data_IF_145094470184
#
_entry.id   IF_145094470184
#
_cell.length_a   1.000
_cell.length_b   1.000
_cell.length_c   1.000
_cell.angle_alpha   90.00
_cell.angle_beta   90.00
_cell.angle_gamma   90.00
#
_symmetry.space_group_name_H-M   'P 1'
#
loop_
_entity.id
_entity.type
_entity.pdbx_description
1 polymer ?
#
# COMPACT_ATOMS: atom_id res chain seq x y z
N UNK A 1 2.70 5.74 -9.97
CA UNK A 1 2.46 4.35 -9.41
C UNK A 1 1.16 4.28 -9.38
N UNK A 2 -0.29 5.14 -8.57
CA UNK A 2 -1.35 5.08 -8.56
C UNK A 2 -1.69 6.74 -9.69
N UNK A 3 -3.03 6.48 -9.88
CA UNK A 3 -4.34 7.67 -10.90
C UNK A 3 -5.14 7.94 -9.94
N UNK A 4 -5.86 8.85 -10.32
CA UNK A 4 -7.08 9.11 -9.86
C UNK A 4 -7.73 9.17 -11.40
N UNK A 5 -8.87 8.29 -11.57
CA UNK A 5 -10.02 8.54 -11.91
C UNK A 5 -11.34 7.69 -11.27
N UNK A 6 -12.16 8.75 -11.67
CA UNK A 6 -13.40 8.30 -10.42
C UNK A 6 -13.05 7.72 -9.07
N UNK A 7 -12.02 7.82 -8.19
CA UNK A 7 -10.99 6.65 -7.47
C UNK A 7 -9.57 6.90 -7.30
N UNK A 8 -8.77 6.33 -6.77
CA UNK A 8 -7.41 5.78 -6.99
C UNK A 8 -7.97 4.66 -7.56
N UNK A 9 -6.71 4.28 -8.35
CA UNK A 9 -6.18 3.11 -9.37
C UNK A 9 -4.59 2.64 -9.57
N UNK A 10 -4.35 1.73 -9.87
CA UNK A 10 -3.28 1.26 -10.11
C UNK A 10 -2.79 1.59 -11.39
N UNK A 11 -1.63 1.86 -11.81
CA UNK A 11 -1.13 2.25 -13.17
C UNK A 11 -0.83 1.09 -13.95
N UNK A 12 -1.89 0.86 -15.30
CA UNK A 12 -1.88 -0.85 -15.55
C UNK A 12 -0.33 -1.21 -16.16
N UNK A 13 0.21 -0.12 -16.45
CA UNK A 13 2.01 -0.28 -17.33
C UNK A 13 3.03 0.07 -17.10
N UNK A 14 4.24 -0.69 -16.69
CA UNK A 14 5.25 -0.06 -16.59
C UNK A 14 6.16 -0.05 -18.03
N UNK A 15 5.78 1.36 -18.50
CA UNK A 15 7.03 1.49 -19.06
C UNK A 15 8.04 1.82 -19.46
N UNK A 16 9.42 1.63 -20.49
CA UNK A 16 10.44 1.84 -20.64
C UNK A 16 11.25 2.27 -22.04
N UNK A 17 11.07 3.66 -21.98
CA UNK A 17 11.43 4.01 -22.68
C UNK A 17 12.99 5.05 -22.57
N UNK A 18 14.18 5.27 -23.89
CA UNK A 18 14.44 6.48 -23.57
C UNK A 18 14.10 8.08 -24.14
N UNK A 19 14.61 9.21 -23.21
CA UNK A 19 14.58 10.18 -23.54
C UNK A 19 15.46 11.13 -23.58
N UNK A 20 16.10 12.17 -24.34
CA UNK A 20 17.53 12.39 -24.78
C UNK A 20 18.44 11.79 -24.44
N UNK A 21 18.93 9.98 -24.89
CA UNK A 21 19.21 8.97 -24.57
C UNK A 21 19.39 8.66 -23.19
N UNK A 22 18.51 8.97 -22.25
CA UNK A 22 18.68 8.34 -20.77
C UNK A 22 17.21 7.69 -20.66
N UNK A 23 17.95 6.36 -20.17
CA UNK A 23 16.60 5.25 -20.02
C UNK A 23 15.94 5.37 -18.73
N UNK A 24 14.23 5.87 -19.05
CA UNK A 24 13.75 5.93 -18.13
C UNK A 24 12.30 4.62 -17.88
N UNK A 25 12.37 4.44 -16.68
CA UNK A 25 11.35 3.78 -16.04
C UNK A 25 10.45 3.77 -15.31
N UNK A 26 9.38 3.98 -15.75
CA UNK A 26 8.22 4.10 -14.62
C UNK A 26 6.50 3.60 -15.08
N UNK A 27 5.87 3.69 -13.61
CA UNK A 27 4.37 3.67 -14.05
C UNK A 27 3.75 4.57 -15.07
N UNK A 28 2.81 3.92 -15.71
CA UNK A 28 1.79 4.81 -16.98
C UNK A 28 0.90 4.59 -16.48
N UNK A 29 -0.46 5.44 -17.46
CA UNK A 29 -1.55 5.01 -17.32
C UNK A 29 -1.91 4.95 -18.95
N UNK A 30 -1.33 5.31 -19.86
CA UNK A 30 -1.04 5.56 -21.59
C UNK A 30 -1.33 4.18 -22.25
N UNK A 31 -1.58 4.27 -22.94
CA UNK A 31 -1.85 2.87 -24.00
C UNK A 31 -0.46 2.64 -24.98
N UNK A 32 0.03 1.75 -25.17
CA UNK A 32 1.25 1.60 -26.50
C UNK A 32 0.71 2.12 -27.27
N UNK A 33 -0.32 2.62 -27.89
CA UNK A 33 -0.20 3.21 -29.22
C UNK A 33 0.16 4.99 -28.92
N UNK A 34 -0.42 5.32 -27.58
CA UNK A 34 -0.12 6.82 -27.06
C UNK A 34 1.53 6.96 -27.28
N UNK A 35 2.39 5.95 -26.76
CA UNK A 35 3.97 5.78 -27.07
C UNK A 35 4.57 5.82 -27.72
N UNK A 36 4.07 5.25 -29.13
CA UNK A 36 4.42 4.61 -30.29
C UNK A 36 4.16 6.40 -31.29
N UNK A 37 2.75 6.82 -31.12
CA UNK A 37 2.77 7.97 -31.68
C UNK A 37 3.27 9.46 -31.28
N UNK A 38 4.11 9.41 -29.77
CA UNK A 38 4.75 10.10 -29.17
C UNK A 38 5.98 9.76 -30.06
N UNK A 39 6.51 9.03 -29.98
CA UNK A 39 8.05 8.16 -31.04
C UNK A 39 8.31 8.93 -31.88
N UNK A 40 7.27 8.66 -32.82
CA UNK A 40 6.90 9.04 -34.46
C UNK A 40 6.85 10.71 -34.57
N UNK A 41 6.49 11.37 -33.20
CA UNK A 41 6.12 12.67 -33.27
C UNK A 41 7.73 13.55 -32.75
N UNK A 42 8.09 12.74 -32.03
CA UNK A 42 9.47 13.21 -31.23
C UNK A 42 10.28 12.69 -31.11
N UNK A 43 11.92 13.35 -32.16
CA UNK A 43 13.23 12.22 -32.63
C UNK A 43 13.94 11.72 -31.28
N UNK A 44 13.73 12.53 -30.04
CA UNK A 44 14.69 12.31 -28.86
C UNK A 44 13.88 11.48 -28.09
N UNK A 45 12.97 10.73 -28.24
CA UNK A 45 11.72 9.53 -27.56
C UNK A 45 12.11 8.29 -28.50
N UNK A 46 12.54 7.24 -27.54
CA UNK A 46 12.95 6.20 -28.04
C UNK A 46 11.68 5.13 -27.04
N UNK A 47 10.60 4.26 -27.93
CA UNK A 47 9.94 3.38 -26.91
C UNK A 47 10.45 2.21 -26.57
N UNK A 48 11.18 1.62 -25.67
CA UNK A 48 11.92 0.20 -26.05
C UNK A 48 11.30 -0.76 -25.09
N UNK A 49 10.06 -0.85 -24.35
CA UNK A 49 8.97 -1.59 -23.58
C UNK A 49 7.99 -1.22 -22.95
N UNK A 50 6.85 -2.43 -23.05
CA UNK A 50 6.06 -1.56 -22.23
C UNK A 50 5.11 -3.32 -21.66
N UNK A 51 5.11 -3.82 -20.35
CA UNK A 51 5.06 -4.05 -19.73
C UNK A 51 3.61 -4.07 -19.06
N UNK A 52 2.69 -5.26 -18.41
CA UNK A 52 1.55 -4.49 -17.91
C UNK A 52 2.50 -4.85 -16.11
N UNK A 53 1.97 -4.03 -15.37
CA UNK A 53 2.40 -3.78 -13.78
C UNK A 53 1.90 -5.00 -12.88
N UNK A 54 3.03 -5.56 -12.50
CA UNK A 54 3.17 -6.34 -11.51
C UNK A 54 2.81 -6.08 -10.42
N UNK A 55 1.85 -5.86 -9.05
CA UNK A 55 2.01 -4.80 -8.04
C UNK A 55 1.30 -6.62 -7.26
N UNK A 56 1.88 -6.32 -5.80
CA UNK A 56 1.26 -7.67 -5.14
C UNK A 56 0.43 -7.24 -4.02
N UNK A 57 -0.08 -8.53 -4.05
CA UNK A 57 -1.51 -8.48 -3.40
C UNK A 57 -1.61 -7.21 -1.93
N UNK A 58 -0.65 -7.33 -1.49
CA UNK A 58 -0.74 -6.43 -0.54
C UNK A 58 -0.73 -4.76 -0.57
N UNK A 59 -0.16 -4.29 -2.12
CA UNK A 59 -0.25 -2.91 -2.84
C UNK A 59 -1.55 -3.07 -3.14
N UNK A 60 -2.48 -4.24 -3.44
CA UNK A 60 -3.87 -3.87 -3.98
C UNK A 60 -4.41 -3.79 -2.74
N UNK A 61 -4.63 -4.75 -1.94
CA UNK A 61 -5.37 -3.88 -0.80
C UNK A 61 -5.21 -3.27 0.00
N UNK A 62 -4.22 -2.33 0.00
CA UNK A 62 -3.71 -0.88 0.84
C UNK A 62 -4.68 -0.31 -0.45
N UNK A 63 -4.45 0.06 -1.59
CA UNK A 63 -5.12 0.46 -2.41
C UNK A 63 -6.70 0.88 -2.25
N UNK A 64 -7.32 -0.62 -1.96
CA UNK A 64 -9.13 -0.58 -1.57
C UNK A 64 -9.18 0.38 -0.57
N UNK A 65 -8.22 0.36 0.65
CA UNK A 65 -8.40 1.27 1.67
C UNK A 65 -8.80 2.63 1.95
N UNK A 66 -7.89 3.20 0.59
CA UNK A 66 -7.64 4.29 0.27
C UNK A 66 -8.49 5.00 -1.07
N UNK A 67 -8.99 4.20 -1.67
CA UNK A 67 -9.60 4.45 -3.01
C UNK A 67 -11.18 5.44 -2.54
N UNK A 68 -11.56 5.45 -1.75
CA UNK A 68 -12.40 6.72 -1.35
C UNK A 68 -12.10 8.19 -0.77
N UNK A 69 -10.84 8.08 -0.82
CA UNK A 69 -10.51 9.30 -0.23
C UNK A 69 -9.81 10.29 -1.44
N UNK A 70 -10.33 11.60 -1.52
CA UNK A 70 -10.06 12.38 -2.05
C UNK A 70 -8.86 12.81 -3.14
N UNK A 71 -8.56 13.71 -4.16
CA UNK A 71 -7.58 13.28 -5.48
C UNK A 71 -6.49 14.15 -4.69
N UNK A 72 -6.70 15.31 -3.61
CA UNK A 72 -5.62 16.07 -2.83
C UNK A 72 -4.68 15.36 -2.25
N UNK A 73 -4.99 14.25 -1.57
CA UNK A 73 -3.51 13.56 -0.90
C UNK A 73 -2.99 12.66 -1.78
N UNK A 74 -2.98 12.86 -3.27
CA UNK A 74 -2.11 11.44 -3.77
C UNK A 74 -0.96 11.32 -3.49
N UNK A 75 0.27 11.79 -3.08
CA UNK A 75 1.41 11.89 -2.82
C UNK A 75 1.27 11.33 -1.34
N UNK A 76 0.42 11.18 -0.55
CA UNK A 76 0.30 10.64 0.94
C UNK A 76 -0.01 9.00 0.43
N UNK A 77 -1.27 8.93 -0.28
CA UNK A 77 -1.90 7.70 -0.64
C UNK A 77 -0.94 6.95 -1.28
N UNK A 78 0.20 7.26 -2.16
CA UNK A 78 0.82 6.70 -3.31
C UNK A 78 2.27 5.78 -2.40
N UNK A 79 2.39 7.10 -1.37
CA UNK A 79 3.65 6.32 -0.76
C UNK A 79 3.15 5.63 1.01
N UNK A 80 2.06 5.51 1.19
CA UNK A 80 1.44 4.39 1.60
C UNK A 80 1.11 3.21 0.76
N UNK A 81 0.74 3.22 -0.20
CA UNK A 81 0.45 1.84 -1.52
C UNK A 81 1.81 1.26 -1.57
N UNK A 82 2.75 2.62 -1.88
CA UNK A 82 3.71 1.93 -2.54
C UNK A 82 4.89 0.86 -1.26
N UNK A 83 4.86 1.44 0.01
CA UNK A 83 5.52 1.52 1.50
C UNK A 83 4.98 0.82 2.28
N UNK A 84 3.70 1.17 2.62
CA UNK A 84 2.98 0.62 3.73
C UNK A 84 3.34 1.86 4.66
N UNK A 85 3.78 2.66 5.01
CA UNK A 85 3.97 3.70 6.16
C UNK A 85 3.33 4.75 6.17
N UNK A 86 3.07 5.18 6.84
CA UNK A 86 1.98 6.45 7.13
C UNK A 86 2.55 7.07 7.11
N UNK A 87 1.99 8.28 6.91
CA UNK A 87 2.89 10.23 6.87
C UNK A 87 3.19 10.09 8.57
N UNK A 88 4.29 10.95 9.06
CA UNK A 88 4.39 11.06 10.35
C UNK A 88 3.32 12.84 11.05
N UNK A 89 3.21 13.11 10.12
CA UNK A 89 2.00 14.43 10.53
C UNK A 89 0.55 13.98 11.30
N UNK A 90 0.34 14.64 12.38
CA UNK A 90 -0.99 13.87 13.47
C UNK A 90 -1.95 14.33 12.93
N UNK A 91 -2.42 15.03 11.08
CA UNK A 91 -3.08 15.47 11.10
C UNK A 91 -3.56 14.97 9.62
N UNK A 92 -3.47 13.81 9.23
CA UNK A 92 -3.78 13.48 7.91
C UNK A 92 -4.96 12.09 7.46
N UNK A 93 -5.38 11.86 6.06
CA UNK A 93 -6.11 11.55 5.79
C UNK A 93 -6.15 10.10 6.11
N UNK A 94 -4.93 9.15 6.50
CA UNK A 94 -4.87 7.80 6.70
C UNK A 94 -4.92 7.73 8.20
N UNK A 95 -5.06 8.53 8.67
CA UNK A 95 -5.13 8.50 10.56
C UNK A 95 -6.06 7.56 11.04
N UNK A 96 -7.42 7.92 10.74
CA UNK A 96 -8.45 6.57 10.52
C UNK A 96 -7.80 4.85 10.81
N UNK A 97 -7.50 4.70 8.89
CA UNK A 97 -6.91 4.02 8.82
C UNK A 97 -5.47 3.05 9.79
N UNK A 98 -4.30 4.43 10.24
CA UNK A 98 -3.63 3.73 11.42
C UNK A 98 -4.10 3.32 12.67
N UNK A 99 -5.60 4.12 13.20
CA UNK A 99 -5.60 3.95 14.60
C UNK A 99 -6.15 2.69 14.75
N UNK A 100 -7.11 2.03 13.16
CA UNK A 100 -7.79 1.02 13.12
C UNK A 100 -6.71 -0.26 13.24
N UNK A 101 -5.69 0.12 12.57
CA UNK A 101 -4.52 -1.05 12.36
C UNK A 101 -4.13 -1.44 14.29
N UNK A 102 -3.78 -0.02 14.89
CA UNK A 102 -3.61 -0.24 16.36
C UNK A 102 -4.07 -0.85 17.12
N UNK A 103 -5.54 -0.49 17.12
CA UNK A 103 -6.80 -1.02 17.57
C UNK A 103 -6.41 -2.36 17.59
N UNK A 104 -6.78 -2.74 16.37
CA UNK A 104 -6.86 -4.74 16.12
C UNK A 104 -5.30 -4.81 16.93
N UNK A 105 -3.96 -4.25 16.64
CA UNK A 105 -3.19 -5.23 17.14
C UNK A 105 -2.72 -5.15 18.33
N UNK A 106 -3.36 -4.14 19.49
CA UNK A 106 -3.68 -3.98 20.68
C UNK A 106 -4.81 -5.13 21.38
N UNK A 107 -5.49 -5.35 20.70
CA UNK A 107 -7.15 -6.21 21.25
C UNK A 107 -6.63 -7.56 20.71
N UNK A 108 -5.30 -7.68 19.84
CA UNK A 108 -5.39 -9.27 19.82
C UNK A 108 -3.64 -9.49 20.63
N UNK A 109 -3.26 -8.43 21.61
CA UNK A 109 -2.61 -8.39 22.40
C UNK A 109 -2.94 -8.73 23.73
N UNK A 110 -3.98 -7.74 23.53
CA UNK A 110 -4.84 -7.89 24.97
C UNK A 110 -5.67 -9.44 25.15
N UNK A 111 -5.79 -9.56 24.05
CA UNK A 111 -6.24 -11.40 23.95
C UNK A 111 -5.74 -12.36 24.53
N UNK A 112 -4.68 -11.86 24.28
CA UNK A 112 -3.08 -13.04 24.45
C UNK A 112 -2.66 -13.06 26.13
N UNK A 113 -2.97 -12.04 26.45
CA UNK A 113 -1.95 -11.45 27.82
C UNK A 113 -3.54 -12.56 28.96
N UNK A 114 -4.71 -11.73 28.29
CA UNK A 114 -5.66 -12.45 29.49
C UNK A 114 -5.48 -14.36 29.09
N UNK A 115 -5.43 -15.07 28.22
CA UNK A 115 -5.17 -16.29 28.07
C UNK A 115 -3.87 -16.80 29.15
N UNK A 116 -2.93 -15.84 28.89
CA UNK A 116 -1.51 -16.68 29.36
C UNK A 116 -2.11 -16.19 31.46
N UNK A 117 -2.84 -15.22 31.56
CA UNK A 117 -3.29 -14.94 33.10
C UNK A 117 -4.29 -16.14 33.53
N UNK A 118 -5.14 -16.42 32.65
CA UNK A 118 -6.23 -17.68 33.14
C UNK A 118 -5.50 -18.60 33.30
N UNK A 119 -4.11 -19.14 32.00
CA UNK A 119 -3.71 -20.46 32.25
C UNK A 119 -2.69 -20.11 33.47
N UNK A 120 -2.37 -19.21 34.35
CA UNK A 120 -1.20 -18.70 35.49
C UNK A 120 -2.26 -19.18 36.70
N UNK A 121 -3.72 -18.64 36.61
CA UNK A 121 -4.40 -18.45 37.70
C UNK A 121 -4.80 -19.75 38.00
N UNK A 122 -5.20 -21.15 36.40
CA UNK A 122 -5.55 -22.27 36.63
C UNK A 122 -4.18 -22.87 37.91
N UNK A 123 -3.36 -22.57 36.99
CA UNK A 123 -2.06 -23.40 37.81
C UNK A 123 -1.70 -23.45 38.86
N UNK A 124 -2.14 -22.16 39.87
CA UNK A 124 -1.80 -21.47 40.61
C UNK A 124 -3.00 -22.24 41.65
N UNK A 125 -4.33 -22.30 41.78
CA UNK A 125 -5.49 -23.21 42.13
C UNK A 125 -5.26 -24.69 42.07
N UNK A 126 -4.73 -25.23 40.94
CA UNK A 126 -4.28 -26.63 41.07
C UNK A 126 -2.77 -27.03 42.50
N UNK A 127 -2.04 -26.00 42.42
CA UNK A 127 -1.21 -25.98 43.58
C UNK A 127 -1.43 -25.76 44.91
N UNK A 128 -2.50 -24.96 44.98
CA UNK A 128 -2.98 -25.09 46.25
C UNK A 128 -4.69 -25.92 46.37
N UNK A 129 -5.00 -26.14 45.81
CA UNK A 129 -5.49 -27.59 46.07
C UNK A 129 -4.44 -29.20 46.58
N UNK A 130 -3.39 -28.97 46.01
CA UNK A 130 -2.86 -30.22 46.13
C UNK A 130 -1.87 -30.12 47.10
N UNK A 131 -1.65 -28.92 48.22
CA UNK A 131 -0.61 -28.87 49.31
C UNK A 131 -2.15 -28.92 50.55
N UNK A 132 -3.29 -29.87 50.27
CA UNK A 132 -4.41 -30.05 51.19
C UNK A 132 -3.97 -31.31 51.49
#
# INVERSE_FOLDING_TARGET
MIYYYRGWRLMPHIVRYKDHGEEIKEPRQESEQYFRDFEERWEHFELIDIKDADYTDEQCRRLEHVKHLPEHYGHMIEDYVKTGIFPEQDDHPLLFLELKQVNKALNESQSKQDEYLLDLEFRTLLLEMGNE
#
